data_IF_876474459860
#
_entry.id   IF_876474459860
#
_cell.length_a   1.000
_cell.length_b   1.000
_cell.length_c   1.000
_cell.angle_alpha   90.00
_cell.angle_beta   90.00
_cell.angle_gamma   90.00
#
_symmetry.space_group_name_H-M   'P 1'
#
loop_
_entity.id
_entity.type
_entity.pdbx_description
1 polymer ?
#
# COMPACT_ATOMS: atom_id res chain seq x y z
N UNK A 1 -12.47 77.60 -6.23
CA UNK A 1 -13.22 76.41 -4.54
C UNK A 1 -11.17 75.90 -4.33
N UNK A 2 -10.68 76.41 -3.54
CA UNK A 2 -10.70 76.41 -1.72
C UNK A 2 -9.55 75.27 -1.40
N UNK A 3 -8.77 76.90 -1.05
CA UNK A 3 -7.98 76.66 0.59
C UNK A 3 -7.96 75.84 1.51
N UNK A 4 -7.35 75.42 2.17
CA UNK A 4 -5.26 75.64 3.19
C UNK A 4 -5.00 74.32 3.45
N UNK A 5 -3.60 74.54 3.47
CA UNK A 5 -2.61 75.01 4.42
C UNK A 5 -2.88 74.28 5.66
N UNK A 6 -1.50 73.64 6.33
CA UNK A 6 -0.88 73.87 7.62
C UNK A 6 0.51 73.32 7.17
N UNK A 7 1.28 73.93 8.18
CA UNK A 7 2.92 74.41 7.71
C UNK A 7 3.58 73.71 9.34
N UNK A 8 4.41 73.07 9.11
CA UNK A 8 5.68 73.17 10.26
C UNK A 8 5.45 71.67 11.23
N UNK A 9 6.57 71.19 11.74
CA UNK A 9 7.68 71.71 12.67
C UNK A 9 8.64 70.90 12.10
N UNK A 10 10.24 71.15 12.18
CA UNK A 10 11.36 70.55 12.33
C UNK A 10 12.12 70.30 13.58
N UNK A 11 12.73 69.74 14.18
CA UNK A 11 13.35 69.64 15.42
C UNK A 11 14.47 69.01 15.33
N UNK A 12 16.05 69.11 15.34
CA UNK A 12 17.16 68.40 14.98
C UNK A 12 18.15 67.65 16.38
N UNK A 13 18.68 67.03 16.15
CA UNK A 13 20.11 66.77 16.73
C UNK A 13 20.38 65.35 16.78
N UNK A 14 21.79 64.44 15.76
CA UNK A 14 23.20 64.80 16.33
C UNK A 14 22.99 63.03 17.12
N UNK A 15 24.21 62.73 16.26
CA UNK A 15 25.23 62.73 16.50
C UNK A 15 26.11 61.40 15.41
N UNK A 16 27.47 61.59 15.32
CA UNK A 16 28.25 60.83 14.66
C UNK A 16 28.99 60.38 15.64
N UNK A 17 29.69 58.85 14.98
CA UNK A 17 30.42 57.63 15.99
C UNK A 17 30.77 56.58 15.44
N UNK A 18 31.74 56.24 14.70
CA UNK A 18 32.13 54.62 14.32
C UNK A 18 32.85 54.52 15.68
N UNK A 19 33.36 53.48 16.07
CA UNK A 19 33.95 52.38 15.21
C UNK A 19 33.57 50.55 15.28
N UNK A 20 34.75 50.46 14.24
CA UNK A 20 34.53 49.06 14.05
C UNK A 20 35.24 47.99 14.97
N UNK A 21 34.78 46.92 15.34
CA UNK A 21 35.04 45.41 15.76
C UNK A 21 35.40 44.30 14.61
N UNK A 22 36.30 43.44 14.96
CA UNK A 22 36.43 42.50 14.22
C UNK A 22 35.57 41.27 14.46
N UNK A 23 35.51 40.27 13.86
CA UNK A 23 35.86 38.74 13.88
C UNK A 23 35.14 37.90 14.25
N UNK A 24 35.27 36.66 13.82
CA UNK A 24 35.19 35.21 13.98
C UNK A 24 33.75 34.71 14.17
N UNK A 25 33.50 33.66 13.64
CA UNK A 25 31.97 33.09 13.15
C UNK A 25 31.80 32.96 12.05
N UNK A 26 32.21 31.76 11.88
CA UNK A 26 31.14 31.23 10.30
C UNK A 26 30.00 30.62 10.95
N UNK A 27 28.67 30.94 10.51
CA UNK A 27 28.04 30.41 11.13
C UNK A 27 27.81 28.99 10.79
N UNK A 28 28.48 27.47 11.09
CA UNK A 28 28.22 26.42 10.47
C UNK A 28 26.54 26.16 10.11
N UNK A 29 26.37 26.00 8.98
CA UNK A 29 25.32 25.58 8.47
C UNK A 29 24.83 24.57 9.65
N UNK A 30 23.63 24.35 10.02
CA UNK A 30 22.63 23.36 10.71
C UNK A 30 22.73 22.10 9.40
N UNK A 31 23.80 21.42 10.15
CA UNK A 31 24.05 19.85 9.89
C UNK A 31 22.75 19.08 9.76
N UNK A 32 21.79 19.03 8.02
CA UNK A 32 20.79 18.74 8.01
C UNK A 32 21.05 17.11 8.45
N UNK A 33 20.79 16.93 9.49
CA UNK A 33 20.87 15.28 9.34
C UNK A 33 20.05 14.67 7.61
N UNK A 34 21.18 14.07 7.06
CA UNK A 34 19.81 13.05 5.95
C UNK A 34 19.65 12.11 7.01
N UNK A 35 18.56 12.36 7.23
CA UNK A 35 18.05 11.56 7.80
C UNK A 35 18.16 9.93 6.30
N UNK A 36 18.47 8.84 6.45
CA UNK A 36 18.37 8.04 6.24
C UNK A 36 17.08 7.23 5.27
N UNK A 37 16.69 7.66 4.69
CA UNK A 37 15.70 7.56 3.97
C UNK A 37 15.99 6.29 3.22
N UNK A 38 15.70 5.03 3.84
CA UNK A 38 16.02 4.04 3.13
C UNK A 38 15.69 2.63 4.04
N UNK A 39 14.82 2.34 3.84
CA UNK A 39 14.20 1.29 4.67
C UNK A 39 12.50 0.65 4.28
N UNK A 40 11.80 1.89 3.77
CA UNK A 40 10.44 1.52 3.62
C UNK A 40 10.09 0.52 2.70
N UNK A 41 9.33 -0.31 2.81
CA UNK A 41 8.33 -1.35 2.22
C UNK A 41 7.58 -0.58 1.77
N UNK A 42 6.96 -0.85 0.11
CA UNK A 42 5.43 -0.29 0.16
C UNK A 42 4.90 -1.57 -0.71
N UNK A 43 3.81 -1.94 -0.46
CA UNK A 43 3.11 -2.92 -1.19
C UNK A 43 1.84 -2.09 -2.03
N UNK A 44 1.88 -2.41 -3.36
CA UNK A 44 0.66 -2.32 -4.73
C UNK A 44 0.20 -3.32 -4.94
N UNK A 45 -1.52 -3.32 -4.22
CA UNK A 45 -2.69 -4.55 -4.88
C UNK A 45 -2.98 -3.97 -6.35
N UNK A 46 -3.33 -4.34 -7.06
CA UNK A 46 -4.28 -4.11 -8.14
C UNK A 46 -5.67 -3.74 -7.34
N UNK A 47 -6.41 -2.39 -8.00
CA UNK A 47 -7.51 -1.64 -7.64
C UNK A 47 -8.69 -2.26 -7.78
N UNK A 48 -9.56 -2.47 -6.85
CA UNK A 48 -10.95 -3.23 -7.21
C UNK A 48 -10.83 -4.26 -6.57
N UNK A 49 -11.71 -5.31 -7.57
CA UNK A 49 -12.18 -6.86 -7.03
C UNK A 49 -11.67 -7.80 -8.11
N UNK A 50 -11.19 -9.33 -7.41
CA UNK A 50 -10.33 -10.26 -8.64
C UNK A 50 -12.42 -11.25 -8.52
N UNK A 51 -12.26 -11.45 -9.05
CA UNK A 51 -13.51 -12.76 -9.79
C UNK A 51 -13.26 -13.94 -10.05
N UNK A 52 -13.67 -15.39 -9.88
CA UNK A 52 -13.79 -16.36 -10.24
C UNK A 52 -14.91 -16.93 -10.09
N UNK A 53 -15.01 -18.02 -10.45
CA UNK A 53 -16.02 -19.22 -10.01
C UNK A 53 -15.44 -20.03 -8.84
N UNK A 54 -16.69 -21.08 -8.43
CA UNK A 54 -16.34 -22.00 -7.89
C UNK A 54 -15.75 -23.72 -8.04
N UNK A 55 -14.42 -23.63 -7.91
CA UNK A 55 -13.52 -24.68 -8.48
C UNK A 55 -12.72 -24.14 -9.15
N UNK A 56 -12.23 -22.58 -9.70
CA UNK A 56 -11.80 -21.99 -10.30
C UNK A 56 -10.19 -21.77 -9.68
N UNK A 57 -9.34 -21.09 -10.10
CA UNK A 57 -8.28 -21.04 -9.57
C UNK A 57 -7.81 -19.36 -9.90
N UNK A 58 -7.43 -18.74 -8.63
CA UNK A 58 -7.60 -16.97 -8.91
C UNK A 58 -6.26 -16.87 -8.55
N UNK A 59 -5.56 -15.60 -8.68
CA UNK A 59 -4.50 -15.23 -8.15
C UNK A 59 -4.99 -14.03 -7.29
N UNK A 60 -4.32 -13.51 -6.28
CA UNK A 60 -5.03 -12.42 -5.95
C UNK A 60 -3.33 -11.61 -5.36
N UNK A 61 -3.61 -10.61 -6.91
CA UNK A 61 -2.36 -10.03 -6.70
C UNK A 61 -1.78 -8.93 -5.90
N UNK A 62 -0.63 -8.79 -5.34
CA UNK A 62 0.11 -8.27 -4.27
C UNK A 62 1.74 -7.79 -4.98
N UNK A 63 1.63 -6.88 -5.33
CA UNK A 63 3.52 -6.23 -5.45
C UNK A 63 3.87 -5.84 -4.43
N UNK A 64 5.44 -5.74 -4.11
CA UNK A 64 5.99 -4.82 -3.43
C UNK A 64 7.21 -3.91 -3.72
N UNK A 65 7.58 -3.25 -3.11
CA UNK A 65 8.90 -2.35 -3.67
C UNK A 65 9.44 -2.26 -2.03
N UNK A 66 10.81 -2.65 -2.36
CA UNK A 66 11.67 -2.32 -1.35
C UNK A 66 13.51 -1.90 -1.46
N UNK A 67 13.60 -1.40 -0.69
CA UNK A 67 14.82 -1.04 -0.99
C UNK A 67 15.90 -2.08 -1.11
N UNK A 68 16.47 -2.95 -2.21
CA UNK A 68 17.70 -4.08 -1.93
C UNK A 68 19.02 -3.48 -1.68
N UNK A 69 19.15 -2.10 -1.61
CA UNK A 69 20.52 -1.41 -1.20
C UNK A 69 20.55 -1.88 0.29
N UNK A 70 19.66 -2.21 0.58
CA UNK A 70 19.85 -2.26 2.59
C UNK A 70 19.53 -3.31 3.29
N UNK A 71 18.82 -4.27 2.60
CA UNK A 71 18.46 -5.60 3.36
C UNK A 71 18.42 -7.07 2.56
N UNK A 72 18.31 -7.97 3.25
CA UNK A 72 18.47 -9.36 2.83
C UNK A 72 17.35 -9.43 2.89
N UNK A 73 17.12 -9.94 0.66
CA UNK A 73 15.26 -10.31 0.52
C UNK A 73 15.07 -12.01 1.22
N UNK A 74 15.76 -12.57 1.98
CA UNK A 74 15.31 -13.26 2.46
C UNK A 74 14.68 -13.34 3.73
N UNK A 75 14.63 -12.27 4.37
CA UNK A 75 14.33 -11.28 5.80
C UNK A 75 12.52 -10.89 5.65
N UNK A 76 12.49 -10.56 4.19
CA UNK A 76 11.25 -10.42 4.01
C UNK A 76 10.11 -11.62 4.16
N UNK A 77 9.20 -10.98 4.99
CA UNK A 77 8.21 -11.61 5.65
C UNK A 77 7.03 -11.71 5.06
N UNK A 78 6.26 -12.78 3.93
CA UNK A 78 5.09 -12.07 3.45
C UNK A 78 3.96 -12.88 4.07
N UNK A 79 2.77 -12.15 4.52
CA UNK A 79 1.62 -12.92 5.38
C UNK A 79 0.65 -12.54 4.07
N UNK A 80 -0.02 -13.70 3.89
CA UNK A 80 -1.63 -14.13 3.67
C UNK A 80 -2.56 -13.94 5.08
N UNK A 81 -3.67 -12.83 5.10
CA UNK A 81 -4.63 -13.59 6.34
C UNK A 81 -6.11 -13.07 5.05
N UNK A 82 -7.22 -13.63 5.64
CA UNK A 82 -8.46 -13.79 5.46
C UNK A 82 -9.33 -12.46 6.59
N UNK A 83 -9.42 -11.78 6.14
CA UNK A 83 -10.82 -10.76 7.12
C UNK A 83 -11.74 -11.85 6.99
N UNK A 84 -12.11 -12.21 8.25
CA UNK A 84 -13.94 -13.02 8.82
C UNK A 84 -14.65 -11.92 9.12
N UNK A 85 -14.17 -10.96 10.26
CA UNK A 85 -14.92 -9.97 11.27
C UNK A 85 -14.10 -8.82 11.44
N UNK A 86 -14.48 -7.57 11.53
CA UNK A 86 -13.93 -6.20 11.42
C UNK A 86 -12.42 -6.04 12.43
N UNK A 87 -12.66 -7.45 13.20
CA UNK A 87 -11.52 -7.64 14.13
C UNK A 87 -10.31 -9.13 13.99
N UNK A 88 -11.15 -9.50 12.87
CA UNK A 88 -10.77 -11.08 12.99
C UNK A 88 -10.11 -11.43 11.90
N UNK A 89 -8.70 -12.00 11.75
CA UNK A 89 -8.39 -12.49 10.89
C UNK A 89 -7.79 -14.23 10.95
N UNK A 90 -8.04 -14.76 9.82
CA UNK A 90 -7.54 -16.08 9.51
C UNK A 90 -6.06 -16.33 8.47
N UNK A 91 -5.31 -16.61 9.27
CA UNK A 91 -3.88 -16.89 8.34
C UNK A 91 -3.98 -17.75 7.20
N UNK A 92 -3.89 -17.60 6.22
CA UNK A 92 -3.99 -18.23 5.08
C UNK A 92 -2.83 -19.04 4.78
N UNK A 93 -1.37 -18.23 4.23
CA UNK A 93 -0.22 -18.28 3.97
C UNK A 93 0.98 -17.59 4.45
N UNK A 94 2.02 -17.87 4.86
CA UNK A 94 3.27 -17.59 5.49
C UNK A 94 4.37 -18.17 4.44
N UNK A 95 5.43 -16.89 4.40
CA UNK A 95 6.68 -17.18 3.72
C UNK A 95 7.67 -16.34 4.35
N UNK A 96 8.69 -16.76 4.39
CA UNK A 96 10.30 -16.17 4.81
C UNK A 96 11.23 -16.56 4.61
N UNK A 97 12.09 -15.99 3.45
CA UNK A 97 13.08 -17.07 2.73
C UNK A 97 12.80 -18.03 1.75
N UNK A 98 13.21 -19.61 1.78
CA UNK A 98 12.77 -20.53 1.33
C UNK A 98 11.59 -21.34 2.30
N UNK A 99 11.12 -20.67 2.74
CA UNK A 99 10.25 -21.60 3.93
C UNK A 99 8.51 -21.10 4.02
N UNK A 100 8.12 -22.28 3.40
CA UNK A 100 6.37 -21.44 2.91
C UNK A 100 5.36 -22.71 3.72
N UNK A 101 4.43 -22.26 4.70
CA UNK A 101 3.08 -22.37 5.31
C UNK A 101 2.11 -21.84 4.61
N UNK A 102 1.09 -22.78 4.40
CA UNK A 102 -0.45 -22.39 4.12
C UNK A 102 -0.72 -23.05 5.77
N UNK A 103 -1.96 -22.76 5.83
CA UNK A 103 -3.02 -22.91 6.93
C UNK A 103 -4.01 -23.04 6.68
N UNK A 104 -4.85 -23.97 7.93
CA UNK A 104 -6.65 -24.27 7.68
C UNK A 104 -6.62 -25.19 6.30
N UNK A 105 -8.03 -24.63 6.04
CA UNK A 105 -8.28 -24.98 4.28
C UNK A 105 -7.81 -24.52 3.38
N UNK A 106 -6.43 -23.62 3.47
CA UNK A 106 -6.01 -23.16 2.23
C UNK A 106 -4.54 -24.51 2.02
N UNK A 107 -4.34 -25.52 3.03
CA UNK A 107 -3.14 -26.00 2.88
C UNK A 107 -3.59 -27.36 1.58
N UNK A 108 -2.23 -27.04 0.62
CA UNK A 108 -2.16 -27.80 -0.59
C UNK A 108 -2.81 -27.14 -1.89
N UNK A 109 -3.89 -25.89 -1.69
CA UNK A 109 -4.14 -25.34 -2.40
C UNK A 109 -3.89 -23.74 -2.92
N UNK A 110 -2.76 -23.06 -1.79
CA UNK A 110 -2.27 -22.35 -1.90
C UNK A 110 -0.81 -22.08 -2.18
N UNK A 111 -0.26 -21.05 -2.70
CA UNK A 111 0.99 -20.81 -3.41
C UNK A 111 1.39 -19.66 -3.62
N UNK A 112 2.81 -18.90 -3.53
CA UNK A 112 2.92 -17.87 -3.92
C UNK A 112 3.15 -18.07 -5.48
N UNK A 113 2.76 -17.02 -6.48
CA UNK A 113 3.17 -16.56 -7.43
C UNK A 113 4.57 -16.70 -8.27
N UNK A 114 4.98 -15.66 -7.23
CA UNK A 114 6.42 -15.65 -7.48
C UNK A 114 7.16 -15.12 -9.06
N UNK A 115 6.57 -14.65 -9.90
CA UNK A 115 6.86 -13.46 -11.19
C UNK A 115 7.63 -12.45 -10.96
N UNK A 116 8.65 -12.81 -10.22
CA UNK A 116 9.79 -11.82 -10.25
C UNK A 116 9.86 -11.50 -8.82
N UNK A 117 11.06 -10.78 -8.78
CA UNK A 117 11.18 -9.82 -7.64
C UNK A 117 10.14 -9.03 -6.85
N UNK A 118 9.54 -8.90 -5.35
CA UNK A 118 8.91 -7.86 -5.38
C UNK A 118 7.50 -8.69 -5.40
N UNK A 119 6.92 -9.94 -6.30
CA UNK A 119 5.89 -10.69 -6.42
C UNK A 119 5.07 -11.31 -5.33
N UNK A 120 4.63 -10.84 -4.33
CA UNK A 120 3.94 -11.67 -3.43
C UNK A 120 2.63 -12.01 -3.45
N UNK A 121 2.11 -12.32 -5.27
CA UNK A 121 0.68 -12.93 -5.28
C UNK A 121 0.57 -13.52 -5.15
N UNK A 122 -0.96 -14.37 -4.22
CA UNK A 122 -1.20 -15.39 -4.07
C UNK A 122 -2.13 -16.15 -4.86
N UNK A 123 -1.72 -17.37 -5.18
CA UNK A 123 -2.33 -18.33 -5.68
C UNK A 123 -3.46 -19.13 -4.63
N UNK A 124 -4.54 -19.18 -4.99
CA UNK A 124 -6.04 -19.98 -4.69
C UNK A 124 -6.37 -21.35 -5.80
N UNK A 125 -6.36 -22.34 -5.33
CA UNK A 125 -6.61 -23.24 -6.66
C UNK A 125 -7.75 -23.98 -5.99
N UNK A 126 -8.87 -24.55 -6.99
CA UNK A 126 -10.01 -24.84 -6.47
C UNK A 126 -11.21 -24.61 -5.38
N UNK A 127 -11.12 -22.87 -5.65
CA UNK A 127 -12.28 -21.95 -4.78
C UNK A 127 -13.29 -22.66 -4.69
N UNK A 128 -13.59 -22.06 -3.07
CA UNK A 128 -14.75 -22.63 -2.85
C UNK A 128 -15.61 -21.34 -2.22
N UNK A 129 -16.92 -21.30 -1.91
CA UNK A 129 -17.96 -21.01 -1.54
C UNK A 129 -17.07 -19.77 0.26
N UNK A 130 -16.49 -20.51 0.54
CA UNK A 130 -15.75 -20.14 1.79
C UNK A 130 -14.63 -19.46 1.72
N UNK A 131 -14.12 -19.38 0.77
CA UNK A 131 -13.37 -18.66 0.22
C UNK A 131 -13.84 -16.44 -0.59
N UNK A 132 -14.56 -16.86 -0.45
CA UNK A 132 -15.40 -15.29 -0.81
C UNK A 132 -14.73 -14.23 -0.07
N UNK A 133 -14.54 -12.96 -0.04
CA UNK A 133 -14.26 -12.41 1.18
C UNK A 133 -13.10 -11.30 0.60
N UNK A 134 -12.59 -10.60 1.78
CA UNK A 134 -11.41 -10.09 1.82
C UNK A 134 -10.03 -10.29 2.69
N UNK A 135 -9.36 -10.00 1.67
CA UNK A 135 -7.53 -11.05 1.72
C UNK A 135 -6.65 -9.48 2.02
N UNK A 136 -5.57 -9.89 2.98
CA UNK A 136 -4.87 -8.62 3.45
C UNK A 136 -2.87 -9.24 2.85
N UNK A 137 -2.18 -8.62 2.49
CA UNK A 137 -1.57 -9.01 1.96
C UNK A 137 -0.04 -8.12 2.73
N UNK A 138 0.15 -8.50 3.60
CA UNK A 138 1.07 -7.68 5.13
C UNK A 138 2.30 -7.94 4.30
N UNK A 139 3.63 -7.39 3.94
CA UNK A 139 4.66 -7.26 4.22
C UNK A 139 5.93 -6.99 4.62
N UNK A 140 6.53 -7.71 5.62
CA UNK A 140 7.40 -6.74 6.22
C UNK A 140 8.74 -6.71 6.37
N UNK A 141 9.76 -6.09 6.56
CA UNK A 141 10.82 -6.37 6.90
C UNK A 141 11.46 -5.86 8.40
N UNK A 142 12.79 -5.78 8.14
CA UNK A 142 13.34 -5.26 9.50
C UNK A 142 12.62 -4.67 10.41
N UNK A 143 12.45 -3.22 9.30
CA UNK A 143 12.68 -1.87 9.75
C UNK A 143 10.81 -1.49 9.88
N UNK A 144 9.99 -1.94 8.87
CA UNK A 144 8.46 -1.48 8.13
C UNK A 144 7.87 -2.57 7.90
N UNK A 145 6.51 -2.58 7.81
CA UNK A 145 5.22 -3.12 7.28
C UNK A 145 4.89 -2.43 6.89
N UNK A 146 4.36 -3.20 5.16
CA UNK A 146 3.11 -2.52 4.48
C UNK A 146 1.73 -3.21 4.35
N UNK A 147 0.88 -3.03 4.13
CA UNK A 147 -0.75 -4.03 3.85
C UNK A 147 -1.45 -4.06 2.89
N UNK A 148 -1.61 -4.30 1.71
CA UNK A 148 -2.26 -4.17 0.67
C UNK A 148 -3.52 -5.05 0.81
N UNK A 149 -4.79 -4.62 0.59
CA UNK A 149 -5.79 -5.32 0.57
C UNK A 149 -6.82 -5.73 -0.94
N UNK A 150 -7.24 -6.93 -1.04
CA UNK A 150 -7.60 -7.73 -2.43
C UNK A 150 -8.40 -7.90 -1.67
N UNK A 151 -9.86 -8.07 -3.07
CA UNK A 151 -10.96 -8.48 -2.74
C UNK A 151 -11.29 -9.63 -3.55
N UNK A 152 -12.19 -10.89 -3.35
CA UNK A 152 -12.03 -11.88 -3.75
C UNK A 152 -13.45 -12.35 -3.88
N UNK A 153 -14.41 -12.07 -5.22
CA UNK A 153 -15.83 -11.98 -5.36
C UNK A 153 -15.61 -13.60 -6.34
N UNK A 154 -16.64 -14.37 -6.11
CA UNK A 154 -17.58 -15.51 -6.90
C UNK A 154 -18.67 -15.47 -7.88
N UNK A 155 -18.52 -15.58 -9.07
CA UNK A 155 -19.34 -15.68 -10.00
C UNK A 155 -20.87 -16.70 -9.80
N UNK A 156 -21.70 -16.16 -9.77
CA UNK A 156 -23.05 -16.73 -9.59
C UNK A 156 -23.25 -17.65 -10.58
N UNK A 157 -23.21 -18.71 -10.82
CA UNK A 157 -24.03 -19.54 -12.52
C UNK A 157 -25.14 -19.42 -11.98
N UNK A 158 -26.16 -18.93 -12.73
CA UNK A 158 -27.46 -19.71 -13.02
C UNK A 158 -28.20 -20.17 -14.00
N UNK A 159 -28.32 -20.89 -14.16
CA UNK A 159 -29.33 -21.78 -15.52
C UNK A 159 -30.76 -21.04 -15.34
N UNK A 160 -30.63 -20.60 -16.30
CA UNK A 160 -31.80 -19.45 -17.48
C UNK A 160 -32.23 -21.38 -17.56
N UNK A 161 -33.34 -21.92 -16.48
CA UNK A 161 -34.09 -22.67 -16.89
C UNK A 161 -33.82 -24.04 -17.04
N UNK A 162 -34.55 -25.46 -16.39
CA UNK A 162 -34.01 -26.81 -17.10
C UNK A 162 -33.53 -27.14 -17.73
N UNK A 163 -32.18 -27.12 -18.46
CA UNK A 163 -31.72 -27.62 -19.77
C UNK A 163 -30.88 -26.65 -20.40
N UNK A 164 -30.97 -25.69 -20.03
CA UNK A 164 -29.99 -24.31 -20.40
C UNK A 164 -28.58 -24.26 -20.46
N UNK A 165 -28.12 -23.69 -21.46
CA UNK A 165 -26.48 -23.75 -20.81
C UNK A 165 -26.51 -22.98 -20.16
N UNK A 166 -25.29 -22.99 -18.63
CA UNK A 166 -24.73 -21.84 -17.68
C UNK A 166 -24.16 -20.74 -18.51
N UNK A 167 -24.82 -19.53 -18.02
CA UNK A 167 -24.30 -18.41 -18.38
C UNK A 167 -23.97 -17.72 -17.65
N UNK A 168 -23.05 -16.47 -17.97
CA UNK A 168 -22.69 -15.56 -16.57
C UNK A 168 -24.34 -14.57 -16.55
N UNK A 169 -24.43 -13.82 -15.32
CA UNK A 169 -25.70 -13.12 -15.31
C UNK A 169 -24.54 -11.43 -15.32
N UNK A 170 -24.30 -11.38 -16.52
CA UNK A 170 -23.93 -9.67 -16.93
C UNK A 170 -25.15 -9.03 -16.61
N UNK A 171 -24.93 -7.67 -16.55
CA UNK A 171 -25.81 -7.05 -16.20
C UNK A 171 -26.33 -6.38 -17.49
N UNK A 172 -27.33 -6.68 -18.28
CA UNK A 172 -28.39 -5.77 -19.52
C UNK A 172 -28.41 -4.43 -19.07
N UNK A 173 -28.44 -3.37 -19.71
CA UNK A 173 -28.95 -1.90 -19.59
C UNK A 173 -30.22 -2.60 -20.33
N UNK A 174 -31.09 -2.53 -19.94
CA UNK A 174 -32.60 -2.36 -20.98
C UNK A 174 -32.72 -1.12 -21.04
N UNK A 175 -32.06 -0.51 -22.31
CA UNK A 175 -32.98 0.51 -23.37
C UNK A 175 -34.62 0.38 -23.55
N UNK A 176 -35.33 1.38 -23.02
CA UNK A 176 -36.96 1.57 -23.84
C UNK A 176 -36.93 2.56 -24.66
#
# INVERSE_FOLDING_TARGET
MGLLGLTSFKVPSGSLGHPSCMGTGTPLSPVSLAEGESGAVVVQTAPGKVVTHRGGTIILPCRYHYDVSTHDPAEIRLKWTKVTEPMAFVDVFVALGKARRAFGSYRGRTALQEDGFGDASLIIRNVTLQDYGRYECEVTNELEDDTGVVKLDLEAWGCHGVGGPCGHRGGGLWGY
#
